data_IF_329030315825
#
_entry.id   IF_329030315825
#
_cell.length_a   1.000
_cell.length_b   1.000
_cell.length_c   1.000
_cell.angle_alpha   90.00
_cell.angle_beta   90.00
_cell.angle_gamma   90.00
#
_symmetry.space_group_name_H-M   'P 1'
#
loop_
_entity.id
_entity.type
_entity.pdbx_description
1 polymer ?
#
# COMPACT_ATOMS: atom_id res chain seq x y z
N UNK A 1 -10.33 -1.62 15.56
CA UNK A 1 -9.17 -1.50 15.19
C UNK A 1 -8.21 -1.80 14.01
N UNK A 2 -6.98 -1.13 13.92
CA UNK A 2 -6.42 -2.13 12.36
C UNK A 2 -5.30 -3.12 12.86
N UNK A 3 -5.63 -4.33 13.15
CA UNK A 3 -4.73 -5.17 13.60
C UNK A 3 -3.34 -5.64 13.26
N UNK A 4 -2.45 -5.25 13.32
CA UNK A 4 -1.43 -5.91 12.98
C UNK A 4 -1.10 -7.15 13.83
N UNK A 5 -1.27 -8.24 12.75
CA UNK A 5 -1.16 -9.85 13.46
C UNK A 5 -0.38 -10.74 12.89
N UNK A 6 0.10 -10.37 11.69
CA UNK A 6 0.74 -11.43 11.40
C UNK A 6 2.90 -11.14 11.57
N UNK A 7 3.16 -12.11 12.00
CA UNK A 7 4.64 -12.21 11.97
C UNK A 7 5.20 -11.60 10.48
N UNK A 8 6.25 -11.42 10.44
CA UNK A 8 7.62 -11.46 9.34
C UNK A 8 7.51 -12.61 8.27
N UNK A 9 7.68 -13.25 8.78
CA UNK A 9 7.49 -14.67 8.31
C UNK A 9 6.34 -14.64 7.66
N UNK A 10 5.20 -15.09 8.21
CA UNK A 10 3.54 -14.96 7.65
C UNK A 10 2.90 -14.15 6.80
N UNK A 11 3.92 -12.99 6.86
CA UNK A 11 4.00 -12.19 5.54
C UNK A 11 4.00 -12.19 4.45
N UNK A 12 5.27 -12.77 4.55
CA UNK A 12 6.36 -13.74 3.60
C UNK A 12 5.54 -14.39 3.71
N UNK A 13 5.15 -15.42 3.41
CA UNK A 13 4.43 -16.55 3.26
C UNK A 13 3.10 -16.28 2.21
N UNK A 14 2.53 -15.31 2.32
CA UNK A 14 1.09 -14.93 1.75
C UNK A 14 1.71 -13.67 0.80
N UNK A 15 2.83 -13.31 0.93
CA UNK A 15 3.13 -12.69 -0.10
C UNK A 15 3.68 -13.48 -1.40
N UNK A 16 4.61 -14.54 -1.13
CA UNK A 16 5.00 -15.35 -2.17
C UNK A 16 3.53 -16.45 -2.82
N UNK A 17 2.73 -16.45 -2.01
CA UNK A 17 1.65 -16.95 -2.45
C UNK A 17 0.52 -15.97 -3.46
N UNK A 18 0.69 -13.94 -3.34
CA UNK A 18 0.06 -13.32 -3.83
C UNK A 18 0.64 -11.90 -4.15
N UNK A 19 1.63 -12.26 -5.29
CA UNK A 19 2.06 -11.40 -5.60
C UNK A 19 2.11 -10.13 -5.52
N UNK A 20 0.94 -9.81 -5.93
CA UNK A 20 0.25 -8.26 -6.10
C UNK A 20 -0.49 -7.94 -4.65
N UNK A 21 -0.25 -8.44 -3.59
CA UNK A 21 -0.38 -8.43 -2.36
C UNK A 21 1.17 -7.08 -2.00
N UNK A 22 0.34 -6.58 -0.71
CA UNK A 22 1.95 -5.94 0.37
C UNK A 22 1.49 -6.18 1.79
N UNK A 23 2.33 -5.75 2.44
CA UNK A 23 2.35 -6.04 3.91
C UNK A 23 2.86 -4.74 4.30
N UNK A 24 2.15 -4.07 5.28
CA UNK A 24 2.51 -2.45 6.03
C UNK A 24 2.71 -2.75 7.18
N UNK A 25 3.27 -2.57 8.63
CA UNK A 25 3.57 -2.70 9.85
C UNK A 25 3.18 -0.89 10.24
N UNK A 26 3.15 -1.14 11.71
CA UNK A 26 2.27 -0.01 12.57
C UNK A 26 3.44 1.52 12.09
N UNK A 27 4.67 0.82 11.45
CA UNK A 27 5.58 2.27 11.34
C UNK A 27 5.27 2.44 10.16
N UNK A 28 5.08 1.95 9.29
CA UNK A 28 4.46 2.14 7.93
C UNK A 28 5.33 1.61 7.11
N UNK A 29 6.43 0.47 7.41
CA UNK A 29 7.46 -0.08 6.47
C UNK A 29 6.32 -1.33 5.56
N UNK A 30 7.06 -1.25 4.83
CA UNK A 30 6.06 -1.91 3.12
C UNK A 30 7.34 -3.38 3.07
N UNK A 31 6.42 -4.35 2.91
CA UNK A 31 6.91 -5.87 2.13
C UNK A 31 6.11 -5.96 0.81
N UNK A 32 6.81 -6.33 -0.22
CA UNK A 32 6.47 -6.18 -1.76
C UNK A 32 7.19 -7.39 -1.83
N UNK A 33 6.51 -8.09 -2.86
CA UNK A 33 7.11 -9.09 -4.20
C UNK A 33 7.65 -8.24 -5.30
N UNK A 34 8.89 -8.77 -5.71
CA UNK A 34 9.43 -7.89 -7.50
C UNK A 34 9.96 -9.21 -8.30
N UNK A 35 9.76 -8.64 -9.19
CA UNK A 35 10.60 -9.68 -10.60
C UNK A 35 10.16 -11.42 -10.54
N UNK A 36 10.61 -11.41 -11.40
CA UNK A 36 10.08 -13.14 -11.88
C UNK A 36 11.03 -14.40 -11.03
N UNK A 37 11.86 -13.88 -10.22
CA UNK A 37 12.57 -14.50 -9.07
C UNK A 37 12.20 -14.35 -7.69
N UNK A 38 11.20 -13.78 -7.47
CA UNK A 38 10.22 -13.88 -6.32
C UNK A 38 10.67 -12.81 -5.19
N UNK A 39 11.67 -11.70 -5.32
CA UNK A 39 12.31 -11.04 -4.45
C UNK A 39 11.60 -10.24 -3.40
N UNK A 40 11.81 -10.24 -2.23
CA UNK A 40 10.96 -9.11 -1.17
C UNK A 40 11.71 -8.23 -1.21
N UNK A 41 10.71 -6.94 -1.32
CA UNK A 41 11.69 -5.64 -1.94
C UNK A 41 11.01 -5.28 0.29
N UNK A 42 12.18 -4.52 0.53
CA UNK A 42 11.77 -4.09 1.74
C UNK A 42 12.10 -2.44 1.75
N UNK A 43 10.60 -1.54 1.85
CA UNK A 43 10.90 -0.24 2.18
C UNK A 43 10.67 0.47 3.36
N UNK A 44 11.40 1.33 4.27
CA UNK A 44 11.50 1.87 5.12
C UNK A 44 10.95 3.36 4.50
N UNK A 45 10.46 3.95 6.52
CA UNK A 45 9.87 5.48 6.01
C UNK A 45 11.11 5.52 6.11
N UNK A 46 12.18 7.25 5.57
CA UNK A 46 13.06 7.82 6.19
C UNK A 46 12.40 8.59 7.41
N UNK A 47 11.68 8.68 8.11
CA UNK A 47 11.57 9.27 9.34
C UNK A 47 11.67 7.98 10.70
N UNK A 48 11.53 6.56 10.67
CA UNK A 48 11.93 5.94 11.26
C UNK A 48 13.30 5.00 11.00
N UNK A 49 14.24 5.44 10.13
CA UNK A 49 15.73 5.23 10.16
C UNK A 49 16.38 4.13 10.90
N UNK A 50 16.26 4.18 12.15
CA UNK A 50 16.45 3.39 13.36
C UNK A 50 16.49 2.55 13.90
N UNK A 51 14.38 2.10 13.45
CA UNK A 51 13.74 0.85 13.46
C UNK A 51 13.86 -0.19 12.48
N UNK A 52 14.67 -0.63 12.62
CA UNK A 52 15.15 -2.03 11.40
C UNK A 52 13.91 -3.05 12.12
N UNK A 53 13.30 -3.59 10.55
CA UNK A 53 12.44 -4.03 10.34
C UNK A 53 13.13 -5.59 11.10
N UNK A 54 12.22 -6.55 11.97
CA UNK A 54 12.95 -7.21 13.10
C UNK A 54 11.66 -8.65 12.55
N UNK A 55 12.05 -9.61 13.04
CA UNK A 55 11.34 -11.06 12.79
C UNK A 55 9.87 -10.66 13.62
N UNK A 56 10.44 -10.16 14.94
CA UNK A 56 9.04 -9.91 15.63
C UNK A 56 8.16 -8.94 15.24
N UNK A 57 8.60 -8.16 14.39
CA UNK A 57 7.57 -6.97 13.22
C UNK A 57 6.34 -7.48 13.16
N UNK A 58 4.98 -7.00 13.18
CA UNK A 58 3.91 -7.18 13.30
C UNK A 58 3.24 -6.49 11.98
N UNK A 59 2.61 -7.19 11.07
CA UNK A 59 2.10 -6.69 9.35
C UNK A 59 0.96 -6.76 9.98
N UNK A 60 0.49 -6.20 8.56
CA UNK A 60 -0.81 -6.31 7.70
C UNK A 60 -0.58 -6.40 6.64
N UNK A 61 -1.62 -7.27 6.15
CA UNK A 61 -2.00 -7.34 4.27
C UNK A 61 -2.62 -5.94 3.55
N UNK A 62 -2.11 -5.60 2.87
CA UNK A 62 -2.98 -4.60 1.52
C UNK A 62 -2.81 -5.57 0.52
N UNK A 63 -4.26 -5.59 0.07
CA UNK A 63 -4.79 -6.12 -1.10
C UNK A 63 -5.00 -4.93 -1.64
N UNK A 64 -4.75 -5.17 -3.34
CA UNK A 64 -4.94 -4.51 -4.54
C UNK A 64 -6.89 -4.36 -4.20
N UNK A 65 -7.22 -3.22 -4.69
CA UNK A 65 -8.51 -3.10 -4.87
C UNK A 65 -9.54 -2.58 -6.02
N UNK A 66 -10.40 -2.52 -6.10
CA UNK A 66 -11.13 -2.07 -7.88
C UNK A 66 -10.94 0.02 -8.20
N UNK A 67 -11.02 0.02 -9.22
CA UNK A 67 -10.98 1.22 -9.08
C UNK A 67 -12.02 1.76 -9.11
N UNK A 68 -13.28 1.21 -8.65
CA UNK A 68 -14.38 1.40 -8.25
C UNK A 68 -14.50 2.22 -6.60
N UNK A 69 -13.72 1.33 -6.19
CA UNK A 69 -13.69 1.26 -4.83
C UNK A 69 -12.33 2.25 -4.45
N UNK A 70 -11.39 2.23 -4.97
CA UNK A 70 -10.22 3.28 -5.12
C UNK A 70 -11.05 4.81 -5.11
N UNK A 71 -12.01 4.85 -5.93
CA UNK A 71 -12.16 6.20 -6.67
C UNK A 71 -13.31 6.43 -5.47
N UNK A 72 -14.20 5.75 -5.19
CA UNK A 72 -15.16 5.56 -3.57
C UNK A 72 -14.05 6.53 -2.34
N UNK A 73 -13.11 5.77 -2.07
CA UNK A 73 -12.35 6.28 -1.19
C UNK A 73 -11.13 7.54 -1.22
N UNK A 74 -11.33 7.61 -3.03
CA UNK A 74 -10.49 8.84 -3.18
C UNK A 74 -11.11 10.32 -2.71
N UNK A 75 -12.79 10.39 -3.42
CA UNK A 75 -13.36 10.63 -2.62
C UNK A 75 -13.36 10.91 -1.32
N UNK A 76 -13.41 9.93 -0.14
CA UNK A 76 -13.31 10.79 1.19
C UNK A 76 -12.15 10.63 1.48
N UNK A 77 -11.43 11.49 0.38
CA UNK A 77 -9.90 11.82 0.94
C UNK A 77 -9.12 11.20 1.12
N UNK A 78 -9.05 9.60 0.62
CA UNK A 78 -7.65 8.59 1.19
C UNK A 78 -7.06 8.92 0.15
N UNK A 79 -5.87 9.09 0.67
CA UNK A 79 -4.65 8.67 -0.61
C UNK A 79 -4.83 7.40 -1.00
N UNK A 80 -4.43 7.54 -2.38
CA UNK A 80 -4.62 5.97 -2.91
C UNK A 80 -3.45 6.04 -4.12
N UNK A 81 -3.06 4.65 -4.22
CA UNK A 81 -1.79 4.48 -4.97
C UNK A 81 -2.19 3.53 -6.23
N UNK A 82 -1.63 4.11 -7.12
CA UNK A 82 -1.38 3.33 -8.86
C UNK A 82 -0.26 2.86 -8.98
N UNK A 83 -0.39 1.48 -9.39
CA UNK A 83 0.92 1.04 -9.69
C UNK A 83 1.05 0.13 -10.73
N UNK A 84 1.50 0.54 -11.90
CA UNK A 84 1.66 0.14 -13.38
C UNK A 84 2.51 -1.43 -13.14
N UNK A 85 2.00 -1.76 -14.42
CA UNK A 85 2.84 -3.85 -14.71
C UNK A 85 4.35 -3.26 -14.74
N UNK A 86 4.89 -1.72 -15.73
CA UNK A 86 6.33 -1.46 -15.83
C UNK A 86 7.08 -0.82 -14.55
N UNK A 87 5.89 -1.27 -13.14
CA UNK A 87 6.27 -0.61 -11.98
C UNK A 87 6.73 0.18 -11.68
N UNK A 88 6.01 1.80 -12.42
CA UNK A 88 5.69 2.82 -12.16
C UNK A 88 4.59 3.15 -10.98
N UNK A 89 4.95 4.12 -9.95
CA UNK A 89 3.81 4.55 -8.90
C UNK A 89 3.09 5.68 -8.93
N UNK A 90 2.42 6.01 -8.46
CA UNK A 90 1.51 7.51 -8.90
C UNK A 90 0.72 7.16 -7.30
N UNK A 91 0.90 8.22 -6.67
CA UNK A 91 0.02 8.59 -5.37
C UNK A 91 -0.89 9.47 -5.78
N UNK A 92 -2.27 9.61 -5.60
CA UNK A 92 -3.34 10.45 -5.32
C UNK A 92 -3.83 10.93 -4.13
N UNK A 93 -3.82 12.29 -3.91
CA UNK A 93 -4.32 12.80 -2.85
C UNK A 93 -4.82 14.07 -3.29
N UNK A 94 -6.31 14.32 -2.39
CA UNK A 94 -7.07 15.69 -2.77
C UNK A 94 -6.85 16.87 -1.70
N UNK A 95 -6.02 16.51 -0.73
CA UNK A 95 -5.22 17.80 -0.53
C UNK A 95 -4.00 17.41 -0.59
N UNK A 96 -3.51 18.92 -0.96
CA UNK A 96 -1.64 19.14 -0.96
C UNK A 96 -1.63 19.32 0.14
N UNK A 97 -0.13 18.55 1.16
CA UNK A 97 0.67 18.75 2.05
C UNK A 97 0.59 20.00 3.22
N UNK A 98 0.37 21.11 2.23
CA UNK A 98 0.14 22.69 2.36
C UNK A 98 -1.15 23.50 1.61
N UNK A 99 -2.31 22.91 1.37
CA UNK A 99 -3.57 23.41 0.80
C UNK A 99 -4.49 23.52 1.64
N UNK A 100 -5.26 24.35 1.30
CA UNK A 100 -6.63 24.93 2.04
C UNK A 100 -7.80 24.30 0.67
N UNK A 101 -7.93 23.83 -0.22
CA UNK A 101 -8.20 23.73 -1.11
C UNK A 101 -8.37 22.25 -1.51
N UNK A 102 -9.57 21.59 -1.57
CA UNK A 102 -10.10 20.32 -2.20
C UNK A 102 -10.12 20.56 -3.63
N UNK A 103 -9.45 18.80 -4.14
CA UNK A 103 -9.73 18.70 -5.85
C UNK A 103 -10.85 18.07 -5.41
N UNK A 104 -12.34 18.51 -6.30
CA UNK A 104 -13.35 17.74 -6.43
C UNK A 104 -13.43 17.24 -7.46
N UNK A 105 -12.73 16.02 -8.06
CA UNK A 105 -12.59 15.18 -9.12
C UNK A 105 -12.76 13.65 -8.39
N UNK A 106 -12.92 12.87 -9.84
CA UNK A 106 -12.95 11.20 -9.62
C UNK A 106 -11.13 11.52 -9.71
N UNK A 107 -10.22 9.84 -9.77
CA UNK A 107 -9.93 9.24 -9.90
C UNK A 107 -9.30 8.57 -11.38
N UNK A 108 -8.19 9.54 -11.90
CA UNK A 108 -8.08 8.87 -13.34
C UNK A 108 -8.28 7.88 -13.60
N UNK A 109 -8.92 6.97 -14.77
CA UNK A 109 -8.54 5.75 -15.01
C UNK A 109 -7.74 5.67 -15.53
N UNK A 110 -7.22 4.36 -15.06
CA UNK A 110 -5.74 3.63 -15.59
C UNK A 110 -6.23 2.54 -16.14
N UNK A 111 -5.55 1.79 -17.08
CA UNK A 111 -5.34 0.29 -17.78
C UNK A 111 -4.23 -0.09 -16.86
N UNK A 112 -4.26 -1.37 -17.10
CA UNK A 112 -3.02 -2.61 -16.85
C UNK A 112 -2.54 -1.69 -15.39
N UNK A 113 -3.31 -1.47 -14.79
CA UNK A 113 -2.66 -0.76 -13.19
C UNK A 113 -3.66 -1.76 -11.59
N UNK A 114 -2.66 -1.51 -11.01
CA UNK A 114 -3.38 -2.19 -9.39
C UNK A 114 -3.72 -0.80 -8.99
N UNK A 115 -4.53 -0.86 -7.90
CA UNK A 115 -5.14 0.00 -7.15
C UNK A 115 -5.15 -0.48 -5.49
N UNK A 116 -4.26 0.63 -4.74
CA UNK A 116 -4.21 0.03 -3.43
C UNK A 116 -4.55 1.76 -2.63
N UNK A 117 -4.88 1.43 -1.56
CA UNK A 117 -5.17 2.30 -0.55
C UNK A 117 -4.84 1.64 1.08
N UNK A 118 -3.64 2.21 1.47
CA UNK A 118 -2.43 1.52 2.61
C UNK A 118 -3.48 1.92 4.19
N UNK A 119 -4.63 2.83 3.84
CA UNK A 119 -5.36 2.96 5.37
C UNK A 119 -6.61 2.37 5.18
N UNK A 120 -7.08 1.53 4.42
CA UNK A 120 -8.87 0.74 3.75
C UNK A 120 -8.01 -0.61 4.76
N UNK A 121 -9.11 -1.53 4.98
CA UNK A 121 -9.88 -2.69 5.53
C UNK A 121 -10.87 -3.13 4.57
N UNK A 122 -10.61 -4.47 3.93
CA UNK A 122 -12.11 -4.45 4.20
C UNK A 122 -12.72 -5.46 5.38
N UNK A 123 -13.94 -5.51 6.08
CA UNK A 123 -14.32 -5.98 7.12
C UNK A 123 -14.65 -7.40 6.53
#
# INVERSE_FOLDING_TARGET
MVEYNLSTIEAFQILDENPTYRAVNAEGHTLELRGEEKFIIHRRIKLAKDKHVSLSDKWRIVKPISYELANELFKKLRTIECRFDDGTKKFYNKMPDNGHVIIESDLPYGKDCLWYCFSYYEE
#
